data_IF_868807721677
#
_entry.id   IF_868807721677
#
_cell.length_a   1.000
_cell.length_b   1.000
_cell.length_c   1.000
_cell.angle_alpha   90.00
_cell.angle_beta   90.00
_cell.angle_gamma   90.00
#
_symmetry.space_group_name_H-M   'P 1'
#
loop_
_entity.id
_entity.type
_entity.pdbx_description
1 polymer ?
#
# COMPACT_ATOMS: atom_id res chain seq x y z
N UNK A 1 -36.77 -17.36 16.81
CA UNK A 1 -35.49 -18.33 16.04
C UNK A 1 -35.83 -19.61 17.31
N UNK A 2 -36.56 -20.88 17.04
CA UNK A 2 -36.49 -22.40 17.69
C UNK A 2 -34.86 -22.82 18.58
N UNK A 3 -35.13 -23.21 19.16
CA UNK A 3 -33.54 -23.45 19.90
C UNK A 3 -32.85 -24.98 19.20
N UNK A 4 -33.61 -26.03 18.20
CA UNK A 4 -33.36 -26.02 17.07
C UNK A 4 -32.22 -25.45 15.61
N UNK A 5 -33.20 -24.79 15.57
CA UNK A 5 -32.09 -23.36 14.63
C UNK A 5 -30.87 -23.14 15.20
N UNK A 6 -31.28 -22.20 16.44
CA UNK A 6 -30.02 -21.73 16.95
C UNK A 6 -29.26 -23.01 16.76
N UNK A 7 -28.91 -24.60 17.49
CA UNK A 7 -28.17 -25.09 17.90
C UNK A 7 -27.59 -26.00 16.01
N UNK A 8 -28.39 -26.09 15.13
CA UNK A 8 -28.00 -26.22 14.11
C UNK A 8 -26.74 -25.34 13.31
N UNK A 9 -27.26 -23.12 13.54
CA UNK A 9 -26.51 -22.69 13.06
C UNK A 9 -24.90 -22.66 13.64
N UNK A 10 -25.28 -23.36 15.15
CA UNK A 10 -23.94 -23.12 15.94
C UNK A 10 -23.04 -24.51 15.20
N UNK A 11 -23.37 -25.42 15.26
CA UNK A 11 -22.97 -26.53 14.66
C UNK A 11 -22.13 -26.46 13.32
N UNK A 12 -23.22 -25.48 12.55
CA UNK A 12 -22.27 -25.43 11.10
C UNK A 12 -21.29 -25.05 11.32
N UNK A 13 -21.59 -23.40 12.41
CA UNK A 13 -20.30 -22.91 11.87
C UNK A 13 -19.05 -23.43 12.92
N UNK A 14 -19.52 -24.21 13.85
CA UNK A 14 -18.12 -25.14 14.71
C UNK A 14 -17.29 -25.71 13.43
N UNK A 15 -18.65 -26.88 12.49
CA UNK A 15 -17.37 -27.44 11.30
C UNK A 15 -16.62 -26.64 10.84
N UNK A 16 -17.81 -25.71 10.01
CA UNK A 16 -16.96 -24.47 9.46
C UNK A 16 -15.67 -23.82 9.91
N UNK A 17 -15.26 -23.39 10.54
CA UNK A 17 -14.20 -23.19 11.91
C UNK A 17 -13.07 -24.35 12.00
N UNK A 18 -13.67 -25.56 12.75
CA UNK A 18 -12.81 -26.90 12.50
C UNK A 18 -12.13 -27.54 11.24
N UNK A 19 -12.89 -27.04 9.86
CA UNK A 19 -12.65 -27.66 8.46
C UNK A 19 -11.76 -26.47 8.10
N UNK A 20 -11.97 -25.19 8.18
CA UNK A 20 -10.95 -24.32 8.02
C UNK A 20 -9.59 -24.35 8.60
N UNK A 21 -9.50 -24.48 9.94
CA UNK A 21 -8.32 -24.57 10.23
C UNK A 21 -7.68 -26.04 10.28
N UNK A 22 -8.50 -27.22 10.10
CA UNK A 22 -7.98 -28.51 9.51
C UNK A 22 -6.77 -28.09 7.85
N UNK A 23 -8.13 -27.08 7.32
CA UNK A 23 -7.46 -26.60 6.13
C UNK A 23 -6.31 -25.88 6.19
N UNK A 24 -5.98 -24.89 7.25
CA UNK A 24 -4.79 -24.49 6.99
C UNK A 24 -3.34 -25.05 7.88
N UNK A 25 -3.74 -25.76 8.81
CA UNK A 25 -2.97 -27.28 9.27
C UNK A 25 -2.20 -27.44 8.34
N UNK A 26 -3.17 -28.58 6.77
CA UNK A 26 -2.87 -29.24 6.20
C UNK A 26 -1.37 -28.20 5.00
N UNK A 27 -2.05 -26.81 5.10
CA UNK A 27 -1.16 -26.25 4.22
C UNK A 27 0.60 -25.47 4.82
N UNK A 28 0.10 -25.37 6.35
CA UNK A 28 1.15 -24.75 6.66
C UNK A 28 2.37 -25.91 7.77
N UNK A 29 1.69 -26.78 7.81
CA UNK A 29 2.52 -28.13 8.46
C UNK A 29 3.39 -28.90 8.02
N UNK A 30 3.64 -28.96 6.49
CA UNK A 30 4.90 -29.34 5.39
C UNK A 30 5.86 -27.98 5.36
N UNK A 31 5.53 -27.07 5.16
CA UNK A 31 6.58 -26.14 5.38
C UNK A 31 6.87 -25.56 6.80
N UNK A 32 6.53 -25.90 8.08
CA UNK A 32 7.13 -25.84 8.98
C UNK A 32 8.00 -27.41 9.17
N UNK A 33 8.07 -28.21 8.67
CA UNK A 33 8.97 -29.18 9.06
C UNK A 33 9.54 -29.32 7.84
N UNK A 34 9.64 -28.81 6.72
CA UNK A 34 10.71 -28.46 5.93
C UNK A 34 11.69 -27.49 6.35
N UNK A 35 11.12 -26.24 7.27
CA UNK A 35 11.81 -25.57 7.69
C UNK A 35 12.98 -25.94 8.90
N UNK A 36 12.49 -26.80 9.77
CA UNK A 36 13.23 -27.39 10.83
C UNK A 36 13.83 -28.43 9.91
N UNK A 37 13.94 -29.34 8.81
CA UNK A 37 14.74 -29.73 8.32
C UNK A 37 16.25 -29.36 8.08
N UNK A 38 16.12 -27.71 7.28
CA UNK A 38 17.07 -27.49 6.70
C UNK A 38 17.98 -26.44 8.22
N UNK A 39 17.03 -26.60 9.42
CA UNK A 39 17.67 -25.35 10.76
C UNK A 39 17.48 -24.41 10.49
N UNK A 40 16.43 -23.46 9.32
CA UNK A 40 15.94 -22.53 9.22
C UNK A 40 14.51 -22.47 10.03
N UNK A 41 14.45 -23.04 11.41
CA UNK A 41 13.07 -22.35 11.69
C UNK A 41 12.51 -21.32 12.03
N UNK A 42 14.03 -20.44 12.48
CA UNK A 42 13.42 -18.80 12.80
C UNK A 42 13.37 -18.46 11.91
N UNK A 43 13.49 -18.44 10.65
CA UNK A 43 12.84 -18.19 9.22
C UNK A 43 11.42 -18.18 9.43
N UNK A 44 11.11 -19.35 9.41
CA UNK A 44 9.47 -19.61 9.59
C UNK A 44 8.84 -18.85 10.48
N UNK A 45 9.52 -18.85 11.57
CA UNK A 45 8.66 -18.38 12.31
C UNK A 45 8.44 -17.06 12.44
N UNK A 46 9.59 -15.72 11.77
CA UNK A 46 9.67 -15.00 11.35
C UNK A 46 8.58 -14.84 10.49
N UNK A 47 8.41 -15.04 9.06
CA UNK A 47 7.25 -15.28 8.18
C UNK A 47 6.26 -15.24 8.45
N UNK A 48 5.73 -16.71 9.51
CA UNK A 48 4.50 -16.69 10.17
C UNK A 48 4.23 -15.82 11.16
N UNK A 49 4.89 -14.91 11.90
CA UNK A 49 4.75 -14.12 12.51
C UNK A 49 4.16 -12.89 11.91
N UNK A 50 5.57 -12.30 11.14
CA UNK A 50 4.67 -11.28 10.24
C UNK A 50 3.52 -10.71 9.64
N UNK A 51 3.23 -12.32 8.74
CA UNK A 51 2.06 -12.69 8.19
C UNK A 51 0.80 -12.74 9.34
N UNK A 52 0.65 -12.81 10.27
CA UNK A 52 -0.55 -13.18 11.17
C UNK A 52 -0.28 -11.53 11.69
N UNK A 53 0.82 -10.87 12.05
CA UNK A 53 0.87 -9.42 12.39
C UNK A 53 -0.04 -8.65 11.52
N UNK A 54 0.85 -8.62 10.46
CA UNK A 54 0.33 -8.03 8.74
C UNK A 54 -1.46 -7.96 8.60
N UNK A 55 -1.63 -9.63 8.52
CA UNK A 55 -3.17 -9.54 8.46
C UNK A 55 -3.61 -8.77 9.31
N UNK A 56 -3.57 -9.27 11.38
CA UNK A 56 -4.70 -8.82 12.44
C UNK A 56 -4.43 -7.00 11.89
N UNK A 57 -3.25 -6.02 11.56
CA UNK A 57 -3.61 -4.72 11.50
C UNK A 57 -4.38 -4.40 10.52
N UNK A 58 -4.24 -5.07 9.35
CA UNK A 58 -4.70 -4.71 8.00
C UNK A 58 -6.07 -4.99 8.19
N UNK A 59 -6.41 -5.97 8.89
CA UNK A 59 -8.19 -6.32 9.44
C UNK A 59 -8.17 -5.84 10.41
N UNK A 60 -7.96 -5.14 11.38
CA UNK A 60 -8.40 -4.32 12.27
C UNK A 60 -8.58 -2.62 11.94
N UNK A 61 -7.71 -2.30 10.93
CA UNK A 61 -7.97 -1.00 10.42
C UNK A 61 -9.25 -1.09 9.41
N UNK A 62 -9.09 -2.48 8.45
CA UNK A 62 -10.82 -2.29 7.49
C UNK A 62 -11.73 -2.41 8.66
N UNK A 63 -11.90 -3.29 9.73
CA UNK A 63 -13.00 -3.16 10.29
C UNK A 63 -13.02 -1.80 11.17
N UNK A 64 -12.14 -0.88 11.43
CA UNK A 64 -12.69 0.05 12.22
C UNK A 64 -13.38 1.26 11.13
N UNK A 65 -12.51 1.72 10.01
CA UNK A 65 -13.13 2.07 8.86
C UNK A 65 -14.76 1.93 8.60
N UNK A 66 -14.63 0.26 8.05
CA UNK A 66 -16.07 -0.14 8.31
C UNK A 66 -17.05 0.15 8.88
N UNK A 67 -16.40 -0.05 10.44
CA UNK A 67 -18.01 -0.15 11.38
C UNK A 67 -18.00 1.85 11.75
N UNK A 68 -17.16 2.11 11.73
CA UNK A 68 -17.14 3.58 11.88
C UNK A 68 -18.25 4.49 10.75
N UNK A 69 -18.04 3.85 9.86
CA UNK A 69 -18.26 3.91 8.17
C UNK A 69 -20.55 3.76 8.92
N UNK A 70 -20.13 2.35 8.98
CA UNK A 70 -21.40 2.17 9.30
C UNK A 70 -22.41 2.99 10.39
N UNK A 71 -21.75 2.85 11.48
CA UNK A 71 -22.01 3.97 12.58
C UNK A 71 -22.74 5.28 12.06
N UNK A 72 -21.86 5.69 11.08
CA UNK A 72 -22.56 7.54 10.52
C UNK A 72 -23.71 6.90 9.99
N UNK A 73 -23.92 6.43 8.75
CA UNK A 73 -25.21 5.75 8.26
C UNK A 73 -26.10 5.40 9.01
N UNK A 74 -25.94 4.34 10.43
CA UNK A 74 -26.73 4.41 11.52
C UNK A 74 -27.53 5.77 11.87
N UNK A 75 -26.20 6.91 12.35
CA UNK A 75 -26.60 7.63 12.93
C UNK A 75 -27.62 8.86 12.64
N UNK A 76 -27.57 8.64 11.03
CA UNK A 76 -27.42 9.97 9.98
C UNK A 76 -28.78 9.27 9.66
N UNK A 77 -29.49 8.10 9.57
CA UNK A 77 -30.56 7.62 8.40
C UNK A 77 -31.57 7.85 9.96
N UNK A 78 -33.18 7.85 9.49
CA UNK A 78 -34.05 8.10 10.50
C UNK A 78 -34.77 6.75 10.81
N UNK A 79 -36.01 6.46 11.90
CA UNK A 79 -35.46 5.18 12.18
C UNK A 79 -36.96 4.32 11.56
N UNK A 80 -37.41 4.91 10.40
CA UNK A 80 -38.48 4.02 9.83
C UNK A 80 -38.47 3.12 8.74
N UNK A 81 -37.71 2.11 8.22
CA UNK A 81 -37.43 1.35 7.17
C UNK A 81 -39.28 0.66 7.05
N UNK A 82 -39.79 1.00 6.87
CA UNK A 82 -41.06 0.32 6.01
C UNK A 82 -40.68 -1.12 5.26
N UNK A 83 -41.39 -2.26 5.49
CA UNK A 83 -41.00 -3.71 5.31
C UNK A 83 -41.61 -3.60 3.76
N UNK A 84 -42.11 -2.66 2.81
CA UNK A 84 -42.83 -2.56 1.79
C UNK A 84 -41.91 -3.10 0.80
N UNK A 85 -40.77 -2.15 0.55
CA UNK A 85 -39.52 -2.62 -0.40
C UNK A 85 -39.08 -3.89 -0.54
N UNK A 86 -39.46 -5.04 1.01
CA UNK A 86 -38.85 -6.09 0.18
C UNK A 86 -39.39 -7.47 -0.40
N UNK A 87 -40.42 -6.87 -0.85
CA UNK A 87 -41.68 -7.61 -2.07
C UNK A 87 -41.92 -9.01 -1.14
N UNK A 88 -42.75 -8.78 -0.28
CA UNK A 88 -43.57 -9.99 0.30
C UNK A 88 -43.53 -11.27 0.39
N UNK A 89 -42.02 -11.52 0.88
CA UNK A 89 -41.72 -12.99 1.42
C UNK A 89 -41.51 -12.52 3.30
N UNK A 90 -42.41 -13.63 3.63
CA UNK A 90 -42.17 -13.50 5.11
C UNK A 90 -41.14 -14.39 5.39
N UNK A 91 -39.76 -13.47 5.76
CA UNK A 91 -38.28 -14.50 6.23
C UNK A 91 -38.39 -15.08 7.73
N UNK A 92 -39.02 -15.95 7.28
CA UNK A 92 -39.18 -16.69 9.03
C UNK A 92 -39.35 -16.82 10.04
N UNK A 93 -40.14 -15.99 10.83
CA UNK A 93 -40.68 -16.91 12.50
C UNK A 93 -40.64 -15.47 13.32
N UNK A 94 -41.39 -14.17 13.17
CA UNK A 94 -41.11 -13.54 14.40
C UNK A 94 -42.33 -12.47 13.61
N UNK A 95 -43.48 -12.07 14.08
CA UNK A 95 -44.39 -11.09 14.43
C UNK A 95 -43.80 -9.94 14.78
N UNK A 96 -43.03 -9.28 14.25
CA UNK A 96 -43.07 -8.16 14.72
C UNK A 96 -42.93 -6.65 13.69
N UNK A 97 -44.10 -6.34 13.65
CA UNK A 97 -44.81 -5.28 13.15
C UNK A 97 -43.97 -3.89 13.70
N UNK A 98 -42.68 -4.13 14.33
CA UNK A 98 -41.90 -3.57 15.04
C UNK A 98 -40.21 -2.66 14.21
N UNK A 99 -40.79 -1.38 13.13
CA UNK A 99 -39.59 -0.99 12.69
C UNK A 99 -38.10 -0.85 12.98
N UNK A 100 -38.14 -1.12 14.40
CA UNK A 100 -36.95 -1.02 15.23
C UNK A 100 -36.33 -2.39 15.54
N UNK A 101 -36.86 -3.26 14.81
CA UNK A 101 -36.59 -4.76 14.73
C UNK A 101 -36.02 -5.38 13.39
N UNK A 102 -36.62 -4.77 12.52
CA UNK A 102 -36.13 -5.12 11.02
C UNK A 102 -34.81 -4.21 10.79
N UNK A 103 -34.73 -2.72 11.53
CA UNK A 103 -33.54 -2.15 11.09
C UNK A 103 -32.39 -2.92 12.21
N UNK A 104 -32.34 -3.48 13.08
CA UNK A 104 -31.13 -4.12 13.84
C UNK A 104 -30.93 -5.39 13.17
N UNK A 105 -31.95 -6.10 12.46
CA UNK A 105 -31.84 -7.14 11.57
C UNK A 105 -30.33 -6.29 10.54
N UNK A 106 -31.11 -5.64 9.61
CA UNK A 106 -30.19 -5.19 8.59
C UNK A 106 -28.70 -4.65 9.21
N UNK A 107 -28.33 -3.81 10.17
CA UNK A 107 -27.44 -3.71 10.47
C UNK A 107 -26.52 -4.37 11.27
N UNK A 108 -27.10 -5.87 11.59
CA UNK A 108 -26.42 -6.71 12.25
C UNK A 108 -25.52 -7.48 11.03
N UNK A 109 -26.81 -7.85 10.08
CA UNK A 109 -26.20 -8.59 8.92
C UNK A 109 -25.11 -7.58 8.39
N UNK A 110 -25.48 -6.49 8.16
CA UNK A 110 -24.13 -5.34 7.47
C UNK A 110 -22.72 -5.47 8.50
N UNK A 111 -22.72 -5.96 9.55
CA UNK A 111 -21.90 -5.67 10.71
C UNK A 111 -21.17 -7.16 10.33
N UNK A 112 -21.85 -8.28 10.67
CA UNK A 112 -21.41 -9.69 9.93
C UNK A 112 -20.53 -9.36 8.99
N UNK A 113 -20.88 -9.05 7.56
CA UNK A 113 -20.67 -8.79 6.28
C UNK A 113 -19.08 -8.35 6.53
N UNK A 114 -19.48 -6.81 7.44
CA UNK A 114 -17.85 -6.11 7.30
C UNK A 114 -16.82 -6.66 8.29
N UNK A 115 -17.18 -7.86 9.01
CA UNK A 115 -16.21 -8.58 10.20
C UNK A 115 -15.75 -9.52 8.80
N UNK A 116 -16.33 -10.46 8.50
CA UNK A 116 -16.01 -11.03 7.14
C UNK A 116 -15.07 -10.88 6.32
N UNK A 117 -15.73 -9.36 5.40
CA UNK A 117 -14.75 -8.52 4.66
C UNK A 117 -13.32 -8.19 5.13
N UNK A 118 -13.10 -7.89 6.53
CA UNK A 118 -12.39 -7.27 7.30
C UNK A 118 -11.22 -8.21 7.19
N UNK A 119 -11.86 -9.85 7.73
CA UNK A 119 -11.02 -10.70 7.66
C UNK A 119 -10.04 -11.35 6.43
N UNK A 120 -11.01 -11.46 5.49
CA UNK A 120 -10.94 -11.53 4.25
C UNK A 120 -9.54 -10.37 3.63
N UNK A 121 -9.78 -9.20 4.11
CA UNK A 121 -8.62 -7.91 3.65
C UNK A 121 -7.08 -8.42 4.42
N UNK A 122 -7.72 -8.51 5.68
CA UNK A 122 -6.65 -8.86 6.38
C UNK A 122 -5.97 -10.24 6.43
N UNK A 123 -6.73 -11.38 5.56
CA UNK A 123 -5.87 -12.05 4.99
C UNK A 123 -5.21 -12.29 3.63
N UNK A 124 -5.51 -11.14 2.26
CA UNK A 124 -4.57 -10.55 1.38
C UNK A 124 -3.54 -9.90 1.90
N UNK A 125 -3.50 -9.07 3.39
CA UNK A 125 -2.15 -8.19 3.24
C UNK A 125 -1.43 -9.14 3.83
N UNK A 126 -1.74 -10.23 4.22
CA UNK A 126 -0.93 -10.90 5.36
C UNK A 126 0.22 -12.00 3.74
N UNK A 127 -0.32 -12.10 2.85
CA UNK A 127 0.30 -12.56 1.65
C UNK A 127 1.36 -12.20 1.06
N UNK A 128 0.97 -10.38 1.49
CA UNK A 128 2.11 -9.57 0.70
C UNK A 128 3.10 -9.06 2.26
N UNK A 129 3.48 -10.03 3.20
CA UNK A 129 4.04 -10.02 4.22
C UNK A 129 5.74 -9.45 3.81
N UNK A 130 5.99 -9.74 2.52
CA UNK A 130 6.95 -9.44 2.32
C UNK A 130 7.71 -8.30 1.80
N UNK A 131 6.73 -7.06 1.71
CA UNK A 131 6.15 -5.84 1.71
C UNK A 131 7.03 -4.61 3.01
N UNK A 132 6.22 -5.81 4.10
CA UNK A 132 6.69 -5.11 4.96
C UNK A 132 7.94 -5.12 6.18
N UNK A 133 8.39 -6.58 5.74
CA UNK A 133 9.63 -6.80 5.86
C UNK A 133 10.99 -6.13 5.11
N UNK A 134 10.71 -5.98 3.73
CA UNK A 134 11.13 -5.20 2.87
C UNK A 134 11.93 -3.72 3.58
N UNK A 135 10.76 -3.25 3.97
CA UNK A 135 10.57 -1.84 4.72
C UNK A 135 11.42 -1.43 5.75
N UNK A 136 11.37 -2.67 6.75
CA UNK A 136 11.63 -2.58 8.54
C UNK A 136 13.08 -2.75 8.19
N UNK A 137 13.67 -3.83 7.30
CA UNK A 137 14.87 -4.20 7.41
C UNK A 137 15.65 -3.33 5.75
N UNK A 138 15.17 -2.40 5.66
CA UNK A 138 15.75 -1.55 4.50
C UNK A 138 17.57 -1.24 4.34
N UNK A 139 18.14 -1.99 4.05
CA UNK A 139 19.62 -1.43 3.89
C UNK A 139 20.07 -0.94 3.01
N UNK A 140 21.44 -0.09 3.45
CA UNK A 140 21.48 0.53 2.09
C UNK A 140 21.99 -0.01 1.18
N UNK A 141 21.49 0.01 -0.18
CA UNK A 141 22.38 -1.22 -1.37
C UNK A 141 23.26 -0.27 -2.11
N UNK A 142 24.53 -0.93 -1.55
CA UNK A 142 26.10 -0.58 -2.01
C UNK A 142 25.92 -1.48 -3.61
N UNK A 143 26.00 -1.00 -4.79
CA UNK A 143 26.01 -1.62 -6.00
C UNK A 143 27.69 -1.43 -6.07
N UNK A 144 28.25 -2.41 -5.85
CA UNK A 144 29.68 -2.72 -5.75
C UNK A 144 30.13 -2.36 -7.20
N UNK A 145 30.55 -1.50 -8.07
CA UNK A 145 30.80 -1.21 -9.51
C UNK A 145 30.85 -2.38 -9.87
N UNK A 146 30.59 -2.38 -11.28
CA UNK A 146 30.96 -4.00 -11.99
C UNK A 146 32.40 -4.08 -12.45
N UNK A 147 33.04 -2.73 -12.28
CA UNK A 147 34.62 -3.18 -12.20
C UNK A 147 35.09 -2.86 -11.02
N UNK A 148 35.89 -3.56 -10.25
CA UNK A 148 36.44 -3.06 -9.16
C UNK A 148 37.69 -2.48 -9.70
N UNK A 149 38.08 -1.40 -9.76
CA UNK A 149 39.37 -0.42 -10.24
C UNK A 149 39.87 -0.47 -8.90
N UNK A 150 41.32 -1.34 -9.04
CA UNK A 150 42.13 -1.48 -8.68
C UNK A 150 43.03 -0.03 -8.74
N UNK A 151 43.67 0.78 -8.11
CA UNK A 151 44.57 1.62 -7.88
C UNK A 151 45.76 1.21 -8.26
N UNK A 152 46.20 0.58 -9.57
CA UNK A 152 47.29 0.85 -10.22
C UNK A 152 48.19 1.54 -10.61
N UNK A 153 48.94 2.14 -10.16
CA UNK A 153 50.15 3.37 -10.62
C UNK A 153 49.52 4.74 -10.07
N UNK A 154 50.58 5.76 -10.40
CA UNK A 154 50.35 7.52 -10.06
C UNK A 154 48.59 7.67 -10.56
N UNK A 155 47.20 7.11 -10.08
CA UNK A 155 46.55 7.82 -10.24
C UNK A 155 46.27 8.50 -8.55
N UNK A 156 46.20 9.98 -8.38
CA UNK A 156 46.24 10.88 -6.77
C UNK A 156 45.35 9.83 -6.39
N UNK A 157 45.87 10.09 -5.09
CA UNK A 157 44.94 9.19 -3.97
C UNK A 157 43.59 9.97 -3.69
N UNK A 158 42.92 10.89 -4.22
CA UNK A 158 41.83 11.52 -4.31
C UNK A 158 40.93 11.53 -5.32
N UNK A 159 41.13 10.46 -6.55
CA UNK A 159 40.46 10.08 -7.73
C UNK A 159 40.13 8.64 -7.63
N UNK A 160 38.50 9.11 -8.01
CA UNK A 160 37.89 7.58 -7.80
C UNK A 160 38.13 7.25 -9.52
N UNK A 161 38.06 6.63 -10.69
CA UNK A 161 37.86 6.20 -11.79
C UNK A 161 36.70 6.02 -11.96
N UNK A 162 35.91 6.50 -12.91
CA UNK A 162 34.19 6.30 -13.01
C UNK A 162 34.25 6.61 -14.74
N UNK A 163 32.90 5.55 -15.31
CA UNK A 163 32.58 5.87 -16.96
C UNK A 163 32.48 6.87 -17.13
N UNK A 164 32.71 6.96 -18.32
CA UNK A 164 31.86 8.53 -18.88
C UNK A 164 30.04 8.38 -18.91
N UNK A 165 29.61 7.31 -19.13
CA UNK A 165 27.74 6.97 -19.48
C UNK A 165 27.78 7.14 -17.90
N UNK A 166 28.58 6.49 -16.56
CA UNK A 166 27.96 6.93 -15.25
C UNK A 166 27.77 8.30 -14.81
N UNK A 167 29.06 9.09 -15.05
CA UNK A 167 28.69 10.50 -14.61
C UNK A 167 27.89 10.75 -15.35
N UNK A 168 27.93 10.89 -16.77
CA UNK A 168 26.45 11.73 -17.10
C UNK A 168 25.12 10.84 -16.93
N UNK A 169 25.11 9.87 -16.52
CA UNK A 169 24.13 9.04 -15.59
C UNK A 169 23.45 9.51 -14.21
N UNK A 170 24.74 9.70 -13.63
CA UNK A 170 24.41 10.46 -11.97
C UNK A 170 24.16 11.50 -12.39
N UNK A 171 24.57 12.73 -13.25
CA UNK A 171 24.50 14.46 -13.08
C UNK A 171 25.12 14.85 -12.11
N UNK A 172 26.15 14.01 -11.82
CA UNK A 172 26.85 15.04 -10.81
C UNK A 172 27.67 16.36 -11.10
N UNK A 173 27.34 16.90 -10.17
CA UNK A 173 28.17 18.48 -10.62
C UNK A 173 29.03 18.59 -9.37
N UNK A 174 30.22 19.75 -10.13
CA UNK A 174 31.24 20.14 -8.83
C UNK A 174 30.97 20.55 -7.45
N UNK A 175 31.13 20.14 -6.85
CA UNK A 175 30.83 20.50 -4.66
C UNK A 175 29.41 19.73 -4.67
N UNK A 176 28.73 18.43 -5.74
CA UNK A 176 28.01 17.60 -5.10
C UNK A 176 28.12 16.85 -3.87
N UNK A 177 27.88 16.19 -2.10
CA UNK A 177 27.92 15.34 -1.48
C UNK A 177 28.36 13.95 -2.37
N UNK A 178 28.78 13.05 -1.94
CA UNK A 178 28.74 11.51 -2.56
C UNK A 178 29.62 10.99 -1.30
N UNK A 179 28.47 10.19 -1.43
CA UNK A 179 29.17 8.73 -0.35
C UNK A 179 29.98 7.90 -1.15
N UNK A 180 31.44 7.39 -0.58
CA UNK A 180 32.25 6.49 -1.26
C UNK A 180 32.36 5.55 0.16
N UNK A 181 32.16 4.24 -0.79
CA UNK A 181 32.65 3.02 0.07
C UNK A 181 33.96 2.72 0.38
N UNK A 182 34.55 2.48 1.18
CA UNK A 182 36.92 2.90 1.37
C UNK A 182 36.46 1.50 2.47
N UNK A 183 36.70 -0.02 1.57
CA UNK A 183 37.23 -1.37 2.57
C UNK A 183 35.89 -1.26 3.31
N UNK A 184 34.47 -1.11 2.83
CA UNK A 184 33.44 -1.44 3.42
C UNK A 184 33.13 0.02 4.50
N UNK A 185 33.92 0.38 4.87
CA UNK A 185 33.15 1.89 5.83
C UNK A 185 32.89 2.83 4.89
N UNK A 186 31.86 3.23 4.81
CA UNK A 186 30.84 4.24 4.33
C UNK A 186 31.43 5.57 4.95
N UNK A 187 32.32 6.61 3.68
CA UNK A 187 33.02 8.05 3.88
C UNK A 187 32.22 8.80 3.10
N UNK A 188 31.81 10.38 3.68
CA UNK A 188 31.30 11.32 3.09
C UNK A 188 32.43 12.08 2.14
N UNK A 189 32.39 12.54 0.88
CA UNK A 189 33.32 12.91 0.24
C UNK A 189 32.05 14.35 -0.41
N UNK A 190 33.24 15.29 -1.02
CA UNK A 190 32.74 16.15 -1.75
C UNK A 190 33.11 16.03 -3.36
N UNK A 191 32.47 16.54 -4.22
CA UNK A 191 33.40 16.25 -5.99
C UNK A 191 33.93 17.86 -5.91
N UNK A 192 35.36 17.52 -5.93
CA UNK A 192 36.47 18.81 -5.96
C UNK A 192 36.38 19.08 -7.79
N UNK A 193 36.71 17.98 -8.81
CA UNK A 193 36.44 18.11 -10.29
C UNK A 193 36.23 16.77 -10.80
N UNK A 194 35.66 17.18 -11.90
CA UNK A 194 34.77 15.78 -12.96
C UNK A 194 36.05 15.94 -13.92
N UNK A 195 37.13 14.69 -13.86
CA UNK A 195 37.78 14.73 -15.14
C UNK A 195 37.26 13.54 -16.41
N UNK A 196 37.55 13.43 -17.28
CA UNK A 196 37.09 12.84 -18.29
C UNK A 196 36.90 11.40 -18.06
N UNK A 197 37.29 10.67 -16.77
CA UNK A 197 37.24 9.20 -16.83
C UNK A 197 37.26 8.76 -15.24
N UNK A 198 37.19 10.20 -14.58
CA UNK A 198 37.20 9.86 -12.84
C UNK A 198 36.65 11.44 -12.20
N UNK A 199 36.17 10.99 -11.09
CA UNK A 199 35.72 12.27 -10.06
C UNK A 199 37.14 12.07 -9.29
N UNK A 200 37.13 13.76 -9.01
CA UNK A 200 38.48 14.22 -7.85
C UNK A 200 37.60 14.42 -6.87
N UNK A 201 37.80 13.91 -5.59
CA UNK A 201 37.05 14.18 -4.45
C UNK A 201 37.92 14.75 -3.66
N UNK A 202 37.50 16.17 -3.29
CA UNK A 202 38.14 16.78 -2.14
C UNK A 202 37.27 16.22 -0.69
N UNK A 203 38.54 15.76 0.05
CA UNK A 203 38.34 14.76 2.03
C UNK A 203 39.82 14.71 2.13
N UNK A 204 39.79 14.76 3.27
CA UNK A 204 40.82 14.30 4.34
C UNK A 204 40.73 12.47 3.80
N UNK A 205 40.65 11.85 3.08
CA UNK A 205 40.24 10.70 2.63
C UNK A 205 41.20 10.26 2.02
N UNK A 206 42.41 9.69 2.14
CA UNK A 206 43.26 8.91 1.33
C UNK A 206 43.47 7.32 1.15
N UNK A 207 43.04 7.30 -0.19
CA UNK A 207 42.89 5.88 -0.66
C UNK A 207 44.41 5.49 -0.37
N UNK A 208 44.55 4.57 0.22
CA UNK A 208 45.60 4.15 -0.03
C UNK A 208 46.00 2.51 -1.35
N UNK A 209 47.06 3.27 -2.19
CA UNK A 209 47.18 1.85 -3.27
C UNK A 209 46.65 0.87 -2.63
N UNK A 210 45.94 -0.16 -3.48
CA UNK A 210 45.46 -1.05 -3.67
C UNK A 210 44.32 -1.27 -2.82
N UNK A 211 43.41 -0.51 -2.19
CA UNK A 211 41.89 -0.59 -1.41
C UNK A 211 41.12 -0.12 -2.83
N UNK A 212 39.87 -1.01 -2.81
CA UNK A 212 38.75 -0.81 -3.58
C UNK A 212 37.76 0.29 -2.74
N UNK A 213 37.87 1.07 -3.81
CA UNK A 213 36.58 2.29 -3.45
C UNK A 213 35.84 1.88 -4.63
N UNK A 214 34.24 2.34 -3.93
CA UNK A 214 33.02 1.83 -4.94
C UNK A 214 32.54 3.47 -4.60
N UNK A 215 31.68 4.23 -5.20
CA UNK A 215 30.25 4.71 -4.88
C UNK A 215 29.64 4.08 -3.84
N UNK A 216 28.98 4.53 -2.88
CA UNK A 216 28.01 3.68 -1.88
C UNK A 216 27.18 4.49 -2.20
N UNK A 217 26.08 4.17 -3.08
CA UNK A 217 24.63 4.88 -3.33
C UNK A 217 24.59 6.09 -2.25
N UNK A 218 24.38 7.12 -2.85
CA UNK A 218 23.44 7.31 -3.10
C UNK A 218 23.43 7.78 -4.66
N UNK A 219 22.94 6.51 -5.53
CA UNK A 219 22.64 6.96 -6.76
C UNK A 219 21.53 7.67 -6.74
N UNK A 220 21.04 9.06 -6.35
CA UNK A 220 20.02 9.90 -6.39
C UNK A 220 19.52 10.07 -7.85
N UNK A 221 18.22 9.83 -8.12
CA UNK A 221 17.57 9.76 -9.14
C UNK A 221 17.44 11.32 -9.60
N UNK A 222 17.88 11.63 -11.23
CA UNK A 222 18.07 12.83 -11.18
C UNK A 222 16.61 13.95 -11.42
N UNK A 223 15.36 12.92 -11.16
CA UNK A 223 14.10 13.52 -11.37
C UNK A 223 13.94 13.94 -10.24
N UNK A 224 13.46 12.98 -9.17
CA UNK A 224 12.80 13.22 -8.21
C UNK A 224 13.94 13.15 -6.82
N UNK A 225 15.26 12.83 -7.03
CA UNK A 225 16.11 12.97 -5.92
C UNK A 225 16.06 11.84 -5.00
N UNK A 226 15.42 11.04 -5.17
CA UNK A 226 15.42 9.66 -4.29
C UNK A 226 16.30 8.64 -4.78
N UNK A 227 16.87 7.65 -3.51
CA UNK A 227 17.67 7.17 -3.77
C UNK A 227 17.03 5.31 -3.99
N UNK A 228 17.63 5.05 -4.85
CA UNK A 228 17.21 3.35 -4.98
C UNK A 228 16.69 2.81 -3.85
N UNK A 229 17.52 2.54 -3.08
CA UNK A 229 16.90 2.09 -1.82
C UNK A 229 15.32 2.10 -1.72
N UNK A 230 14.71 3.87 -1.55
CA UNK A 230 13.69 4.15 -1.25
C UNK A 230 12.94 3.24 -2.32
N UNK A 231 13.02 2.87 -3.83
CA UNK A 231 12.11 2.65 -4.42
C UNK A 231 11.75 0.80 -4.73
N UNK A 232 13.18 0.44 -3.95
CA UNK A 232 12.72 -1.16 -4.02
C UNK A 232 12.41 -2.02 -2.22
N UNK A 233 12.82 -0.94 -1.67
CA UNK A 233 12.02 -1.21 0.09
C UNK A 233 11.08 -0.37 0.45
N UNK A 234 11.08 1.26 0.55
CA UNK A 234 10.17 1.97 1.01
C UNK A 234 9.01 1.93 0.14
N UNK A 235 9.08 2.46 -1.06
CA UNK A 235 7.75 2.30 -2.40
C UNK A 235 6.84 1.87 -2.17
N UNK A 236 7.22 0.44 -1.99
CA UNK A 236 6.09 -0.47 -1.96
C UNK A 236 5.31 -0.67 -1.07
N UNK A 237 5.82 -0.38 0.20
CA UNK A 237 5.10 -0.30 1.46
C UNK A 237 4.34 0.61 1.19
N UNK A 238 4.44 2.15 1.16
CA UNK A 238 3.87 3.35 1.09
C UNK A 238 2.52 3.42 -0.16
N UNK A 239 3.26 2.77 -1.29
CA UNK A 239 2.14 2.26 -2.27
C UNK A 239 0.87 1.07 -1.63
N UNK A 240 1.12 0.21 -1.41
CA UNK A 240 0.07 -0.81 -0.51
C UNK A 240 -0.57 -0.04 0.17
N UNK A 241 -0.29 0.66 1.04
CA UNK A 241 -1.13 1.51 2.49
C UNK A 241 -2.23 2.77 1.64
N UNK A 242 -1.31 3.23 0.25
CA UNK A 242 -2.41 4.06 -0.34
C UNK A 242 -2.90 3.71 -0.88
N UNK A 243 -3.00 2.36 -1.69
CA UNK A 243 -3.52 1.60 -2.57
C UNK A 243 -5.23 1.05 -1.80
N UNK A 244 -4.82 0.14 -0.92
CA UNK A 244 -5.71 -0.26 0.13
C UNK A 244 -6.82 0.97 0.97
N UNK A 245 -6.07 2.23 1.16
CA UNK A 245 -6.99 3.51 1.73
C UNK A 245 -7.68 3.96 0.36
N UNK A 246 -7.22 4.12 -0.62
CA UNK A 246 -7.99 4.21 -2.03
C UNK A 246 -9.19 3.35 -2.20
N UNK A 247 -8.94 1.73 -2.02
CA UNK A 247 -9.71 1.29 -2.16
C UNK A 247 -10.88 0.73 -1.23
N UNK A 248 -10.81 0.97 0.39
CA UNK A 248 -11.29 1.33 1.38
C UNK A 248 -12.44 2.09 1.50
N UNK A 249 -12.00 3.48 1.31
CA UNK A 249 -12.50 4.43 1.02
C UNK A 249 -13.47 4.83 0.12
N UNK A 250 -13.16 4.30 -1.00
CA UNK A 250 -14.12 4.10 -2.11
C UNK A 250 -15.11 3.15 -2.30
N UNK A 251 -15.20 2.30 -1.72
CA UNK A 251 -15.99 0.98 -1.57
C UNK A 251 -16.66 1.28 -0.13
N UNK A 252 -16.81 2.35 0.94
CA UNK A 252 -17.12 2.48 1.64
C UNK A 252 -18.43 3.86 1.22
N UNK A 253 -17.40 4.63 0.26
CA UNK A 253 -18.23 5.55 -0.27
C UNK A 253 -19.17 5.26 -1.29
N UNK A 254 -18.90 3.98 -1.96
CA UNK A 254 -20.39 3.46 -2.29
C UNK A 254 -21.55 2.98 -2.02
N UNK A 255 -21.13 2.11 -0.89
CA UNK A 255 -21.72 1.18 -0.06
C UNK A 255 -23.06 2.55 0.82
N UNK A 256 -21.72 3.60 1.11
CA UNK A 256 -22.75 4.65 1.88
C UNK A 256 -23.80 5.04 1.15
N UNK A 257 -23.26 5.48 -0.28
CA UNK A 257 -24.50 5.94 -1.30
C UNK A 257 -25.33 4.87 -1.93
N UNK A 258 -25.45 3.53 -1.87
CA UNK A 258 -26.14 2.62 -2.12
C UNK A 258 -27.26 2.74 -0.63
N UNK A 259 -26.67 2.30 0.16
CA UNK A 259 -26.95 2.17 1.95
C UNK A 259 -28.45 3.97 1.48
N UNK A 260 -28.07 4.89 1.35
CA UNK A 260 -28.85 6.24 1.48
C UNK A 260 -29.52 6.22 0.65
N UNK A 261 -29.49 5.84 -0.81
CA UNK A 261 -30.43 5.82 -1.84
C UNK A 261 -31.46 4.80 -1.43
N UNK A 262 -31.09 3.46 -1.10
CA UNK A 262 -32.60 2.87 -0.70
C UNK A 262 -33.20 3.43 0.31
N UNK A 263 -32.90 4.01 1.37
CA UNK A 263 -33.46 4.69 2.19
C UNK A 263 -34.24 6.19 2.52
N UNK A 264 -33.93 6.34 1.54
CA UNK A 264 -34.43 7.69 0.59
C UNK A 264 -35.23 7.29 -0.12
N UNK A 265 -35.28 6.40 -1.04
CA UNK A 265 -36.25 6.11 -1.71
C UNK A 265 -37.50 5.25 -1.43
N UNK A 266 -37.14 4.68 0.44
CA UNK A 266 -38.16 4.11 1.01
C UNK A 266 -38.60 5.22 1.89
N UNK A 267 -38.29 6.75 2.49
CA UNK A 267 -38.89 7.30 3.04
C UNK A 267 -39.72 8.63 2.33
N UNK A 268 -39.09 8.76 0.80
CA UNK A 268 -39.65 9.39 -0.11
C UNK A 268 -41.51 9.36 -0.60
N UNK A 269 -41.77 10.35 -0.40
CA UNK A 269 -43.56 10.60 -0.89
C UNK A 269 -43.63 10.02 -2.57
N UNK A 270 -43.75 8.73 -3.31
CA UNK A 270 -43.66 8.77 -4.46
C UNK A 270 -44.28 9.49 -5.58
N UNK A 271 -44.96 10.16 -5.17
CA UNK A 271 -46.11 11.50 -5.65
C UNK A 271 -45.51 12.94 -6.91
N UNK A 272 -44.18 12.80 -5.58
CA UNK A 272 -42.83 13.79 -6.54
C UNK A 272 -41.03 13.16 -5.97
N UNK A 273 -40.83 12.62 -7.42
CA UNK A 273 -39.31 12.50 -7.41
C UNK A 273 -38.42 13.49 -6.65
N UNK A 274 -38.80 14.66 -5.59
CA UNK A 274 -37.58 15.45 -4.82
C UNK A 274 -37.14 14.60 -3.76
N UNK A 275 -36.06 13.72 -4.13
CA UNK A 275 -34.73 13.10 -3.23
C UNK A 275 -34.10 14.38 -2.65
N UNK A 276 -34.50 15.03 -1.64
CA UNK A 276 -33.33 16.35 -0.75
C UNK A 276 -33.04 15.55 0.72
N UNK A 277 -31.87 14.90 0.29
CA UNK A 277 -31.61 14.76 1.64
C UNK A 277 -30.62 15.30 2.55
N UNK A 278 -30.67 15.35 4.06
CA UNK A 278 -30.69 16.14 4.55
C UNK A 278 -29.30 16.35 4.94
N UNK A 279 -28.95 17.32 5.46
CA UNK A 279 -27.56 18.40 5.55
C UNK A 279 -26.35 17.14 6.52
N UNK A 280 -26.81 16.41 7.03
CA UNK A 280 -26.01 15.61 7.60
C UNK A 280 -25.63 14.40 6.47
N UNK A 281 -26.62 13.87 5.64
CA UNK A 281 -26.15 12.60 5.00
C UNK A 281 -25.05 13.14 4.03
N UNK A 282 -25.42 15.15 3.06
CA UNK A 282 -25.05 14.91 2.60
C UNK A 282 -23.40 15.03 2.69
N UNK A 283 -23.65 15.90 4.31
CA UNK A 283 -22.11 16.22 4.68
C UNK A 283 -21.30 14.68 4.47
N UNK A 284 -21.66 13.62 5.32
CA UNK A 284 -21.21 12.31 5.50
C UNK A 284 -20.54 12.28 3.93
N UNK A 285 -21.27 12.14 3.08
CA UNK A 285 -20.91 11.79 1.55
C UNK A 285 -19.69 12.41 0.52
N UNK A 286 -19.71 13.58 1.22
CA UNK A 286 -19.06 14.49 0.69
C UNK A 286 -17.49 14.42 1.62
N UNK A 287 -17.57 14.46 2.14
CA UNK A 287 -16.55 14.07 3.41
C UNK A 287 -15.67 12.85 2.98
N UNK A 288 -16.13 11.44 2.74
CA UNK A 288 -16.00 10.18 2.03
C UNK A 288 -15.52 10.41 0.80
N UNK A 289 -16.08 10.83 0.06
CA UNK A 289 -15.59 11.53 -1.54
C UNK A 289 -14.47 12.34 -1.12
N UNK A 290 -14.37 13.54 -0.61
CA UNK A 290 -13.02 14.20 -0.34
C UNK A 290 -11.81 13.29 0.19
N UNK A 291 -12.37 12.33 1.19
CA UNK A 291 -10.96 11.55 1.53
C UNK A 291 -10.85 10.72 0.57
N UNK A 292 -11.62 10.46 0.09
CA UNK A 292 -11.26 9.20 -1.35
C UNK A 292 -10.06 10.17 -2.41
N UNK A 293 -10.68 11.13 -2.75
CA UNK A 293 -9.96 12.20 -3.98
C UNK A 293 -8.28 12.19 -3.63
N UNK A 294 -8.52 12.28 -2.03
CA UNK A 294 -7.02 13.13 -1.51
C UNK A 294 -6.45 11.70 -1.53
N UNK A 295 -6.60 10.44 -1.24
CA UNK A 295 -6.02 9.29 -0.95
C UNK A 295 -5.61 9.04 -2.74
N UNK A 296 -6.37 8.97 -3.66
CA UNK A 296 -5.97 9.27 -4.85
C UNK A 296 -4.82 10.19 -5.51
N UNK A 297 -5.15 11.35 -5.24
CA UNK A 297 -3.85 12.30 -5.27
C UNK A 297 -2.50 12.43 -5.01
N UNK A 298 -2.70 11.62 -3.47
CA UNK A 298 -1.58 10.60 -2.64
C UNK A 298 -0.72 9.83 -3.67
N UNK A 299 -1.50 8.72 -3.93
CA UNK A 299 -1.43 7.46 -5.47
C UNK A 299 -0.78 8.46 -6.63
N UNK A 300 -0.78 9.58 -6.91
CA UNK A 300 -0.56 9.69 -8.41
C UNK A 300 1.27 10.28 -8.10
N UNK A 301 1.58 10.69 -7.16
CA UNK A 301 2.97 10.46 -6.19
C UNK A 301 3.57 9.29 -6.83
N UNK A 302 3.48 7.92 -6.55
CA UNK A 302 3.46 6.76 -7.17
C UNK A 302 3.24 6.28 -8.65
N UNK A 303 3.04 7.26 -9.15
CA UNK A 303 2.38 6.74 -10.49
C UNK A 303 3.54 7.75 -10.97
N UNK A 304 3.76 9.16 -10.92
CA UNK A 304 4.94 9.46 -11.16
C UNK A 304 6.64 8.89 -11.09
N UNK A 305 6.66 8.34 -10.09
CA UNK A 305 7.78 7.41 -9.50
C UNK A 305 7.85 6.08 -10.35
N UNK A 306 6.99 5.52 -11.11
CA UNK A 306 6.80 4.12 -11.62
C UNK A 306 6.69 4.64 -13.13
N UNK A 307 7.11 5.97 -13.71
CA UNK A 307 7.98 6.42 -14.91
C UNK A 307 9.45 6.30 -14.76
N UNK A 308 10.08 6.15 -14.09
CA UNK A 308 11.32 5.49 -13.96
C UNK A 308 11.58 3.86 -14.48
N UNK A 309 10.03 3.50 -13.84
CA UNK A 309 10.53 1.70 -14.38
C UNK A 309 9.33 1.85 -15.90
N UNK A 310 9.11 2.65 -16.39
CA UNK A 310 8.53 2.27 -17.53
C UNK A 310 9.49 2.18 -18.64
N UNK A 311 10.07 1.13 -18.88
CA UNK A 311 10.67 1.10 -20.45
C UNK A 311 9.90 0.52 -20.97
N UNK A 312 9.61 1.49 -22.29
CA UNK A 312 8.59 0.83 -23.41
C UNK A 312 9.32 -0.20 -24.10
N UNK A 313 8.63 -1.31 -24.12
CA UNK A 313 9.48 -2.94 -24.26
C UNK A 313 10.33 -2.90 -26.22
N UNK A 314 9.88 -1.62 -26.85
CA UNK A 314 10.14 -1.32 -28.31
C UNK A 314 11.32 -0.74 -28.37
N UNK A 315 12.05 0.23 -27.29
CA UNK A 315 13.02 0.93 -27.66
C UNK A 315 14.05 1.38 -26.11
N UNK A 316 14.70 0.56 -25.56
CA UNK A 316 16.10 0.20 -25.00
C UNK A 316 16.95 1.40 -25.06
N UNK A 317 16.08 3.14 -24.10
CA UNK A 317 17.25 3.95 -24.49
C UNK A 317 16.30 5.28 -24.47
N UNK A 318 15.43 5.26 -25.62
CA UNK A 318 14.80 6.76 -25.64
C UNK A 318 13.30 7.06 -25.86
N UNK A 319 12.68 5.68 -25.17
CA UNK A 319 11.42 5.99 -25.03
C UNK A 319 11.27 6.80 -23.55
N UNK A 320 12.20 6.41 -22.53
CA UNK A 320 11.63 7.19 -21.60
C UNK A 320 11.99 8.09 -20.88
N UNK A 321 12.55 9.01 -21.43
CA UNK A 321 13.29 10.10 -21.43
C UNK A 321 11.61 11.44 -21.90
N UNK A 322 11.05 10.44 -23.21
CA UNK A 322 9.87 11.12 -24.10
C UNK A 322 8.92 11.62 -22.83
N UNK A 323 8.71 10.15 -22.61
CA UNK A 323 7.42 9.32 -21.75
C UNK A 323 7.42 9.97 -20.76
N UNK A 324 8.44 10.41 -19.61
CA UNK A 324 8.70 11.06 -18.54
C UNK A 324 8.35 12.68 -18.71
N UNK A 325 8.89 13.25 -20.24
CA UNK A 325 8.69 14.57 -20.33
C UNK A 325 7.48 14.47 -20.76
N UNK A 326 6.67 13.98 -21.69
CA UNK A 326 4.89 14.09 -21.44
C UNK A 326 3.69 13.72 -20.62
N UNK A 327 3.88 13.08 -19.84
CA UNK A 327 2.95 12.54 -18.60
C UNK A 327 3.27 13.40 -17.28
N UNK A 328 4.61 13.27 -17.01
CA UNK A 328 4.80 14.22 -15.86
C UNK A 328 4.23 15.29 -15.41
N UNK A 329 3.96 15.90 -16.76
CA UNK A 329 3.25 17.39 -16.35
C UNK A 329 1.77 16.92 -16.71
N UNK A 330 1.43 15.92 -17.10
CA UNK A 330 -0.04 15.60 -17.38
C UNK A 330 -0.47 15.06 -15.86
N UNK A 331 0.20 14.43 -15.29
CA UNK A 331 -0.07 13.48 -13.53
C UNK A 331 0.06 14.61 -13.03
N UNK A 332 0.94 15.36 -12.97
CA UNK A 332 1.21 16.63 -12.19
C UNK A 332 -0.29 17.66 -12.23
N UNK A 333 -0.84 17.78 -12.99
CA UNK A 333 -2.44 18.58 -13.16
C UNK A 333 -3.07 17.78 -12.83
N UNK A 334 -3.32 16.70 -13.16
CA UNK A 334 -4.34 15.40 -12.19
C UNK A 334 -4.28 15.87 -10.70
N UNK A 335 -3.08 15.75 -10.46
CA UNK A 335 -2.78 15.75 -9.16
C UNK A 335 -3.22 17.02 -8.17
N UNK A 336 -3.14 18.28 -8.89
CA UNK A 336 -3.51 19.44 -8.68
C UNK A 336 -4.94 19.96 -8.90
N UNK A 337 -5.61 18.85 -9.76
CA UNK A 337 -6.80 19.04 -10.03
C UNK A 337 -7.91 18.15 -9.05
N UNK A 338 -7.01 17.07 -8.36
CA UNK A 338 -7.65 16.30 -7.84
C UNK A 338 -8.03 16.63 -6.43
N UNK A 339 -6.84 17.57 -5.89
CA UNK A 339 -6.95 18.17 -4.54
C UNK A 339 -7.87 19.08 -4.51
N UNK A 340 -8.21 20.02 -5.52
CA UNK A 340 -9.21 21.32 -5.82
C UNK A 340 -10.48 21.23 -6.01
N UNK A 341 -11.01 19.71 -6.34
CA UNK A 341 -12.02 18.94 -6.63
C UNK A 341 -12.22 18.55 -4.99
#
# INVERSE_FOLDING_TARGET
>A
MESRTKRFVITVVILAVVGGLGALWVNLYPDFLWFEMVDYKPVFTKILGTKIFVGAVVGVCYLTILLINLLLIYRFTPAHLSPAFMGGTEFAGGTSSDPGATRKMIYGGLTLLAILFSILMGYTASDRWEIYLRFFNSDELVFPAATSISVEGTIDANEIPVSQLELQAKNIKVGDPVNVQIDGTNQEARVEAILENAIRLNTNVQIEPGQKAFFASPARDPIFKKDVAFYVFEMPLWRYICGTLFGIFMLVTIFATVIYFFHGLITGDTSQFRFRPPFNVKAHLFTLVGVTLLCRAWNYQFVMYDLLYASNNIVRGGGGYAAIQARLPVLNIMLWLTILC
#
